data_IF_268629966970
#
_entry.id   IF_268629966970
#
_cell.length_a   1.000
_cell.length_b   1.000
_cell.length_c   1.000
_cell.angle_alpha   90.00
_cell.angle_beta   90.00
_cell.angle_gamma   90.00
#
_symmetry.space_group_name_H-M   'P 1'
#
loop_
_entity.id
_entity.type
_entity.pdbx_description
1 polymer ?
#
# COMPACT_ATOMS: atom_id res chain seq x y z
N UNK A 1 -47.48 5.99 21.89
CA UNK A 1 -46.86 6.94 20.98
C UNK A 1 -45.02 5.97 21.29
N UNK A 2 -45.00 5.38 21.92
CA UNK A 2 -43.74 3.92 21.98
C UNK A 2 -43.54 3.10 21.21
N UNK A 3 -44.28 2.65 20.23
CA UNK A 3 -44.60 1.35 19.80
C UNK A 3 -44.11 1.59 18.07
N UNK A 4 -44.27 3.04 17.60
CA UNK A 4 -43.81 2.82 16.26
C UNK A 4 -41.99 3.55 16.14
N UNK A 5 -41.65 3.79 17.18
CA UNK A 5 -40.34 4.14 16.89
C UNK A 5 -39.43 2.64 17.30
N UNK A 6 -40.11 1.73 17.85
CA UNK A 6 -39.01 0.38 17.93
C UNK A 6 -39.21 -0.67 16.47
N UNK A 7 -40.35 0.31 15.40
CA UNK A 7 -40.02 -0.24 13.88
C UNK A 7 -39.60 -0.06 12.99
N UNK A 8 -38.81 1.56 13.20
CA UNK A 8 -38.24 2.53 12.12
C UNK A 8 -36.41 1.94 12.51
N UNK A 9 -36.66 1.20 14.31
CA UNK A 9 -35.18 0.99 14.45
C UNK A 9 -34.36 -0.51 14.00
N UNK A 10 -35.60 -1.01 13.49
CA UNK A 10 -35.06 -2.50 12.97
C UNK A 10 -35.30 -2.78 11.65
N UNK A 11 -35.74 -1.60 11.12
CA UNK A 11 -35.62 -1.31 9.27
C UNK A 11 -34.07 -0.84 8.96
N UNK A 12 -33.81 -0.24 9.88
CA UNK A 12 -32.41 0.17 9.13
C UNK A 12 -31.23 -1.04 9.57
N UNK A 13 -31.41 -2.06 10.09
CA UNK A 13 -30.18 -3.14 10.25
C UNK A 13 -30.24 -4.34 8.73
N UNK A 14 -30.87 -3.58 7.66
CA UNK A 14 -31.20 -4.68 6.87
C UNK A 14 -30.34 -3.93 5.19
N UNK A 15 -29.30 -3.48 4.86
CA UNK A 15 -28.39 -3.05 4.00
C UNK A 15 -26.76 -3.45 4.47
N UNK A 16 -26.16 -4.18 5.33
CA UNK A 16 -25.42 -5.21 5.08
C UNK A 16 -25.15 -5.59 3.82
N UNK A 17 -25.15 -4.85 2.57
CA UNK A 17 -24.66 -5.54 1.74
C UNK A 17 -23.59 -6.70 1.58
N UNK A 18 -24.29 -7.52 1.55
CA UNK A 18 -23.34 -8.82 1.28
C UNK A 18 -22.41 -7.87 0.04
N UNK A 19 -21.45 -8.20 0.38
CA UNK A 19 -20.50 -7.81 -1.25
C UNK A 19 -20.34 -9.18 -2.19
N UNK A 20 -21.14 -9.17 -3.30
CA UNK A 20 -20.62 -10.34 -4.15
C UNK A 20 -19.57 -10.72 -4.38
N UNK A 21 -19.04 -12.07 -3.66
CA UNK A 21 -17.76 -12.69 -4.15
C UNK A 21 -17.24 -12.04 -5.52
N UNK A 22 -15.63 -11.72 -5.80
CA UNK A 22 -15.18 -11.52 -6.71
C UNK A 22 -14.78 -12.49 -7.54
N UNK A 23 -14.44 -12.52 -8.93
CA UNK A 23 -13.99 -13.88 -9.34
C UNK A 23 -12.34 -14.69 -8.77
N UNK A 24 -11.60 -13.93 -8.39
CA UNK A 24 -10.76 -13.93 -7.28
C UNK A 24 -10.46 -13.98 -5.99
N UNK A 25 -11.69 -14.06 -5.68
CA UNK A 25 -11.72 -14.09 -4.24
C UNK A 25 -12.15 -15.40 -3.49
N UNK A 26 -12.75 -16.36 -4.53
CA UNK A 26 -12.94 -17.86 -4.11
C UNK A 26 -11.76 -18.74 -5.05
N UNK A 27 -11.50 -19.53 -4.11
CA UNK A 27 -10.71 -20.75 -4.33
C UNK A 27 -11.29 -21.49 -5.37
N UNK A 28 -10.90 -21.76 -6.74
CA UNK A 28 -11.51 -23.06 -7.40
C UNK A 28 -11.48 -24.30 -7.23
N UNK A 29 -10.00 -25.01 -5.95
CA UNK A 29 -9.90 -25.82 -5.36
C UNK A 29 -8.32 -26.22 -6.08
N UNK A 30 -8.18 -25.44 -7.24
CA UNK A 30 -6.72 -26.16 -8.02
C UNK A 30 -5.39 -26.16 -7.27
N UNK A 31 -4.61 -26.61 -7.65
CA UNK A 31 -3.51 -26.38 -6.76
C UNK A 31 -2.24 -25.81 -8.57
N UNK A 32 -2.93 -25.17 -9.71
CA UNK A 32 -2.47 -24.53 -10.63
C UNK A 32 -2.49 -22.96 -10.28
N UNK A 33 -0.95 -22.47 -10.74
CA UNK A 33 -0.99 -20.82 -10.84
C UNK A 33 -2.04 -20.26 -11.35
N UNK A 34 -3.00 -19.53 -11.30
CA UNK A 34 -3.70 -18.63 -12.31
C UNK A 34 -3.01 -17.96 -13.40
N UNK A 35 -3.29 -18.01 -14.57
CA UNK A 35 -2.53 -16.67 -15.19
C UNK A 35 -3.43 -15.67 -15.52
N UNK A 36 -3.12 -14.85 -15.62
CA UNK A 36 -3.91 -13.33 -15.26
C UNK A 36 -3.61 -12.93 -16.59
N UNK A 37 -4.97 -12.66 -17.44
CA UNK A 37 -5.16 -12.25 -18.55
C UNK A 37 -6.34 -10.58 -18.29
N UNK A 38 -5.16 -9.94 -17.85
CA UNK A 38 -6.16 -8.55 -17.64
C UNK A 38 -5.36 -7.29 -18.32
N UNK A 39 -6.58 -6.28 -18.44
CA UNK A 39 -6.02 -5.12 -18.72
C UNK A 39 -5.52 -4.21 -17.53
N UNK A 40 -4.72 -3.23 -17.72
CA UNK A 40 -3.68 -2.61 -16.67
C UNK A 40 -4.39 -1.16 -16.59
N UNK A 41 -4.41 -1.17 -15.00
CA UNK A 41 -5.46 0.46 -15.13
C UNK A 41 -4.18 0.94 -14.16
N UNK A 42 -4.38 2.54 -14.02
CA UNK A 42 -4.09 3.56 -13.68
C UNK A 42 -4.56 3.21 -11.78
N UNK A 43 -4.30 4.83 -10.93
CA UNK A 43 -4.19 4.90 -9.73
C UNK A 43 -5.91 5.29 -9.94
N UNK A 44 -6.64 6.23 -11.04
CA UNK A 44 -7.79 6.95 -11.12
C UNK A 44 -8.54 5.77 -12.07
N UNK A 45 -7.90 4.62 -12.70
CA UNK A 45 -8.83 3.76 -13.06
C UNK A 45 -8.79 4.04 -14.68
N UNK A 46 -8.59 4.88 -15.26
CA UNK A 46 -7.36 4.79 -16.62
C UNK A 46 -7.39 3.90 -17.26
N UNK A 47 -7.53 3.16 -18.51
CA UNK A 47 -7.08 2.23 -18.57
C UNK A 47 -5.41 2.46 -19.75
N UNK A 48 -4.54 2.03 -19.46
CA UNK A 48 -2.83 2.15 -19.43
C UNK A 48 -2.90 1.64 -20.94
N UNK A 49 -2.68 2.60 -22.03
CA UNK A 49 -2.28 2.21 -23.40
C UNK A 49 -1.07 2.33 -23.59
N UNK A 50 -0.82 1.92 -24.76
CA UNK A 50 0.76 1.55 -25.57
C UNK A 50 1.09 3.66 -25.86
N UNK A 51 1.40 3.83 -25.72
CA UNK A 51 1.90 5.40 -26.28
C UNK A 51 0.92 6.58 -25.61
N UNK A 52 0.36 6.39 -24.25
CA UNK A 52 0.30 6.99 -23.41
C UNK A 52 1.23 8.11 -22.70
N UNK A 53 0.89 9.93 -22.86
CA UNK A 53 1.70 10.83 -22.66
C UNK A 53 1.39 11.33 -21.42
N UNK A 54 2.11 11.36 -20.17
CA UNK A 54 2.32 10.51 -19.55
C UNK A 54 2.08 9.05 -19.37
N UNK A 55 3.23 8.11 -19.84
CA UNK A 55 2.43 6.67 -19.60
C UNK A 55 2.84 6.43 -18.03
N UNK A 56 1.39 6.51 -17.52
CA UNK A 56 0.99 5.74 -16.20
C UNK A 56 1.64 4.53 -15.51
N UNK A 57 2.02 4.37 -14.55
CA UNK A 57 1.93 2.81 -13.93
C UNK A 57 0.61 2.28 -13.73
N UNK A 58 0.54 0.67 -13.75
CA UNK A 58 -0.66 0.34 -12.89
C UNK A 58 -0.49 0.55 -11.52
N UNK A 59 -2.07 0.32 -11.40
CA UNK A 59 -2.04 0.72 -9.69
C UNK A 59 -2.94 -0.86 -9.29
N UNK A 60 -1.82 -1.72 -8.60
CA UNK A 60 -2.46 -3.25 -7.90
C UNK A 60 -3.67 -2.72 -7.17
N UNK A 61 -3.96 -1.96 -6.66
CA UNK A 61 -5.56 -1.62 -6.20
C UNK A 61 -6.52 -1.46 -7.41
N UNK A 62 -6.27 -0.77 -7.95
CA UNK A 62 -7.31 -0.62 -9.35
C UNK A 62 -7.59 -2.02 -10.33
N UNK A 63 -5.98 -2.70 -10.93
CA UNK A 63 -6.13 -3.25 -11.31
C UNK A 63 -6.27 -4.84 -10.94
N UNK A 64 -5.71 -5.50 -9.83
CA UNK A 64 -6.37 -6.49 -9.03
C UNK A 64 -7.95 -6.26 -8.78
N UNK A 65 -8.02 -5.32 -8.35
CA UNK A 65 -9.37 -4.65 -8.40
C UNK A 65 -10.26 -4.75 -8.52
N UNK A 66 -10.34 -5.45 -9.82
CA UNK A 66 -11.34 -5.84 -11.02
C UNK A 66 -11.82 -7.34 -10.65
N UNK A 67 -11.05 -7.72 -10.10
CA UNK A 67 -11.20 -9.35 -9.83
C UNK A 67 -11.06 -9.38 -8.20
N UNK A 68 -10.50 -8.99 -7.41
CA UNK A 68 -10.45 -9.66 -6.18
C UNK A 68 -10.66 -8.46 -5.56
N UNK A 69 -10.94 -8.37 -4.09
CA UNK A 69 -11.70 -7.73 -2.75
C UNK A 69 -10.26 -7.03 -2.14
N UNK A 70 -9.78 -5.82 -2.57
CA UNK A 70 -8.61 -5.19 -2.17
C UNK A 70 -8.55 -4.92 -1.09
N UNK A 71 -9.88 -4.59 -0.80
CA UNK A 71 -10.29 -3.59 0.66
C UNK A 71 -9.97 -4.74 1.67
N UNK A 72 -10.90 -6.03 1.26
CA UNK A 72 -10.28 -7.46 1.75
C UNK A 72 -9.13 -7.65 2.23
N UNK A 73 -8.13 -7.68 1.35
CA UNK A 73 -6.76 -8.29 1.12
C UNK A 73 -5.81 -7.09 2.08
N UNK A 74 -6.22 -6.17 1.98
CA UNK A 74 -5.49 -4.86 2.68
C UNK A 74 -5.58 -4.88 3.84
N UNK A 75 -6.48 -5.81 4.49
CA UNK A 75 -6.66 -5.77 6.17
C UNK A 75 -5.92 -6.98 6.88
N UNK A 76 -5.30 -8.03 5.61
CA UNK A 76 -3.98 -8.78 6.08
C UNK A 76 -3.26 -8.36 7.07
N UNK A 77 -3.01 -9.71 7.93
CA UNK A 77 -1.69 -9.22 8.71
C UNK A 77 -0.38 -8.25 8.40
N UNK A 78 0.18 -8.65 7.35
CA UNK A 78 1.03 -7.77 6.58
C UNK A 78 0.60 -6.41 6.29
N UNK A 79 -0.30 -5.52 6.47
CA UNK A 79 -0.59 -4.48 5.65
C UNK A 79 -1.39 -3.96 7.03
N UNK A 80 -2.02 -4.28 8.02
CA UNK A 80 -2.27 -3.90 9.41
C UNK A 80 -1.85 -3.32 10.62
N UNK A 81 -0.48 -3.58 10.67
CA UNK A 81 0.12 -3.22 11.88
C UNK A 81 0.37 -1.41 12.14
N UNK A 82 -0.20 -0.75 11.52
CA UNK A 82 -0.50 1.16 12.34
C UNK A 82 -2.33 0.92 12.49
N UNK A 83 -2.54 -0.01 12.60
CA UNK A 83 -4.37 -0.09 12.75
C UNK A 83 -4.19 0.10 14.16
N UNK A 84 -4.92 1.14 15.65
CA UNK A 84 -4.49 0.63 16.53
C UNK A 84 -5.39 0.01 17.57
N UNK A 85 -6.48 -0.66 16.27
CA UNK A 85 -7.90 -1.62 17.06
C UNK A 85 -7.57 -2.97 16.93
N UNK A 86 -6.59 -3.39 15.87
CA UNK A 86 -5.74 -4.72 15.57
C UNK A 86 -4.82 -5.10 16.89
N UNK A 87 -5.36 -6.23 17.33
CA UNK A 87 -4.72 -6.95 18.38
C UNK A 87 -3.38 -7.29 17.96
N UNK A 88 -1.96 -6.50 18.70
CA UNK A 88 -0.81 -6.77 18.02
C UNK A 88 -0.08 -7.74 18.03
N UNK A 89 -1.09 -8.98 18.74
CA UNK A 89 -0.50 -10.50 18.63
C UNK A 89 1.33 -10.73 19.30
N UNK A 90 1.83 -11.43 19.19
CA UNK A 90 2.88 -12.02 19.49
C UNK A 90 4.01 -10.90 18.88
N UNK A 91 5.08 -10.39 19.97
CA UNK A 91 6.06 -9.43 19.38
C UNK A 91 6.65 -10.40 18.40
N UNK A 92 7.18 -9.41 17.73
CA UNK A 92 8.03 -9.64 16.13
C UNK A 92 9.25 -9.48 16.75
N UNK A 93 10.24 -9.13 15.83
CA UNK A 93 11.29 -8.12 15.40
C UNK A 93 11.21 -6.68 15.29
N UNK A 94 11.44 -5.63 15.86
CA UNK A 94 11.57 -4.29 15.50
C UNK A 94 12.06 -4.15 14.51
N UNK A 95 11.93 -2.55 13.92
CA UNK A 95 13.08 -2.08 13.55
C UNK A 95 14.29 -0.74 14.01
N UNK A 96 15.25 -1.45 13.79
CA UNK A 96 16.59 -0.72 14.47
C UNK A 96 16.81 0.54 13.63
N UNK A 97 15.88 1.61 14.44
CA UNK A 97 16.15 3.09 14.59
C UNK A 97 17.88 3.26 15.01
N UNK A 98 18.52 4.15 13.88
CA UNK A 98 19.69 4.73 14.41
C UNK A 98 19.72 6.07 14.48
N UNK A 99 20.33 7.01 15.18
CA UNK A 99 20.33 8.52 14.84
C UNK A 99 21.77 8.25 15.34
N UNK A 100 22.29 8.63 14.17
CA UNK A 100 24.10 8.62 14.09
C UNK A 100 24.69 9.36 14.74
N UNK A 101 23.85 10.91 14.60
CA UNK A 101 24.05 11.88 15.70
C UNK A 101 24.57 11.83 17.34
N UNK A 102 23.79 11.41 17.82
CA UNK A 102 23.44 11.16 19.39
C UNK A 102 24.20 9.28 19.63
N UNK A 103 24.43 8.60 19.03
CA UNK A 103 24.38 7.37 18.93
C UNK A 103 23.42 6.45 19.56
N UNK A 104 22.19 6.43 18.76
CA UNK A 104 21.02 6.10 19.83
C UNK A 104 20.63 5.09 18.89
N UNK A 105 20.06 4.09 19.67
CA UNK A 105 19.54 3.04 18.56
C UNK A 105 17.84 2.64 19.34
N UNK A 106 17.01 2.85 18.70
CA UNK A 106 15.36 2.66 18.53
C UNK A 106 15.27 1.68 18.47
N UNK A 107 14.06 0.36 19.19
CA UNK A 107 13.39 -0.70 18.73
C UNK A 107 11.66 0.28 17.87
N UNK A 108 11.75 0.27 17.11
CA UNK A 108 10.87 0.60 16.40
C UNK A 108 9.39 -0.29 16.02
N UNK A 109 8.10 0.33 16.45
CA UNK A 109 6.91 -0.72 15.79
C UNK A 109 6.20 -0.30 15.31
N UNK A 110 5.13 -0.37 13.95
CA UNK A 110 3.97 0.04 13.85
C UNK A 110 2.60 -0.20 14.84
N UNK A 111 3.15 -1.56 15.79
CA UNK A 111 2.68 -2.47 16.68
C UNK A 111 2.74 -2.39 17.73
N UNK A 112 1.80 -1.81 18.83
CA UNK A 112 1.83 -2.02 20.28
C UNK A 112 2.43 -2.50 20.75
N UNK A 113 3.73 -3.05 20.56
CA UNK A 113 4.16 -4.27 21.52
C UNK A 113 5.42 -3.48 22.64
N UNK A 114 5.18 -4.41 23.67
CA UNK A 114 6.36 -3.81 24.39
C UNK A 114 7.96 -3.56 24.60
N UNK A 115 8.29 -2.80 24.82
CA UNK A 115 9.91 -2.35 24.86
C UNK A 115 9.94 -1.51 23.55
N UNK A 116 9.01 -1.28 22.95
CA UNK A 116 9.31 -0.84 21.37
C UNK A 116 8.16 1.02 20.72
N UNK A 117 8.87 1.27 20.17
CA UNK A 117 8.35 3.06 20.10
C UNK A 117 7.83 3.01 18.67
N UNK A 118 6.24 3.84 18.66
CA UNK A 118 6.04 3.97 17.07
C UNK A 118 6.86 4.93 16.33
N UNK A 119 6.68 4.62 15.53
CA UNK A 119 7.64 6.24 14.73
C UNK A 119 7.37 7.11 14.91
N UNK A 120 6.07 7.69 14.95
CA UNK A 120 5.62 9.40 15.29
C UNK A 120 6.04 9.46 16.56
N UNK A 121 5.89 8.71 17.91
CA UNK A 121 6.91 9.00 18.95
C UNK A 121 8.05 9.85 19.15
N UNK A 122 8.66 9.42 18.05
CA UNK A 122 9.93 9.81 17.76
C UNK A 122 10.37 11.38 16.82
N UNK A 123 8.90 11.21 16.05
CA UNK A 123 8.88 12.49 14.88
C UNK A 123 9.47 11.56 13.62
N UNK A 124 9.01 10.20 13.26
CA UNK A 124 9.37 9.65 12.16
C UNK A 124 7.60 9.80 11.15
N UNK A 125 7.48 10.82 10.56
CA UNK A 125 6.18 10.62 9.71
C UNK A 125 6.28 9.18 8.46
N UNK A 126 4.91 8.83 8.26
CA UNK A 126 4.79 7.80 7.45
C UNK A 126 5.75 7.69 6.00
N UNK A 127 6.20 8.80 5.42
CA UNK A 127 7.28 9.08 4.81
C UNK A 127 8.16 8.86 5.09
N UNK A 128 9.12 9.40 6.06
CA UNK A 128 10.10 8.52 6.63
C UNK A 128 10.65 7.52 6.86
N UNK A 129 9.60 6.53 7.46
CA UNK A 129 9.73 5.54 7.42
C UNK A 129 9.61 4.48 6.28
N UNK A 130 8.96 4.83 5.37
CA UNK A 130 8.85 3.97 4.77
C UNK A 130 10.33 3.89 3.54
N UNK A 131 10.60 5.24 3.56
CA UNK A 131 12.03 5.79 2.61
C UNK A 131 12.89 4.99 3.80
N UNK A 132 13.21 5.27 4.91
CA UNK A 132 13.89 3.88 5.28
C UNK A 132 13.84 2.28 5.66
N UNK A 133 12.55 1.77 5.77
CA UNK A 133 12.23 0.60 6.76
C UNK A 133 11.29 -0.35 5.18
N UNK A 134 10.82 0.84 4.04
CA UNK A 134 9.46 0.51 3.16
C UNK A 134 10.20 -1.09 2.26
N UNK A 135 11.27 -1.20 1.61
CA UNK A 135 11.91 -2.07 1.01
C UNK A 135 11.41 -3.30 1.25
N UNK A 136 11.60 -3.66 2.50
CA UNK A 136 11.12 -4.64 3.91
C UNK A 136 9.98 -4.80 3.60
N UNK A 137 8.83 -4.24 2.98
CA UNK A 137 7.23 -4.46 3.32
C UNK A 137 6.91 -4.61 1.77
N UNK A 138 5.60 -5.46 1.62
CA UNK A 138 5.12 -5.96 0.59
C UNK A 138 4.21 -4.24 -0.17
N UNK A 139 4.54 -3.27 0.34
CA UNK A 139 3.43 -2.11 0.56
C UNK A 139 2.27 -2.13 1.36
N UNK A 140 1.33 -1.18 1.24
CA UNK A 140 0.36 -1.60 1.76
C UNK A 140 0.45 -0.88 3.47
N UNK A 141 -0.57 -0.74 4.23
CA UNK A 141 -0.78 -0.22 5.06
C UNK A 141 -0.70 1.37 5.34
N UNK A 142 0.43 2.33 5.78
CA UNK A 142 1.10 3.71 6.12
C UNK A 142 1.35 3.98 4.98
N UNK A 143 1.71 3.62 4.04
CA UNK A 143 1.81 3.36 2.02
C UNK A 143 0.57 4.19 1.92
N UNK A 144 -0.13 3.81 1.88
CA UNK A 144 -1.98 4.23 1.54
C UNK A 144 -2.52 4.76 2.35
N UNK A 145 -2.72 4.10 3.81
CA UNK A 145 -3.25 5.52 4.65
C UNK A 145 -3.02 7.12 4.86
N UNK A 146 -4.35 7.66 4.59
CA UNK A 146 -4.20 9.16 4.23
C UNK A 146 -3.86 9.65 6.17
N UNK A 147 -4.66 8.96 6.73
CA UNK A 147 -4.27 9.78 8.16
C UNK A 147 -3.08 9.46 8.13
N UNK A 148 -1.86 8.47 7.97
CA UNK A 148 -0.77 8.80 8.46
C UNK A 148 -0.02 9.47 7.66
N UNK A 149 -0.76 10.34 6.67
CA UNK A 149 0.18 11.75 6.05
C UNK A 149 0.22 13.09 6.83
N UNK A 150 1.15 13.38 7.73
CA UNK A 150 1.29 14.53 7.58
C UNK A 150 0.77 16.08 7.08
N UNK A 151 0.01 17.23 7.19
CA UNK A 151 -0.56 18.27 6.13
C UNK A 151 0.83 18.46 5.38
N UNK A 152 1.89 18.99 5.82
CA UNK A 152 3.22 19.49 5.83
C UNK A 152 3.78 18.45 4.18
N UNK A 153 3.35 17.41 4.40
CA UNK A 153 3.83 16.73 3.41
C UNK A 153 3.07 16.03 2.89
N UNK A 154 1.77 16.94 2.59
CA UNK A 154 0.94 16.33 1.02
C UNK A 154 1.39 16.76 -0.18
N UNK A 155 2.03 17.50 -0.86
CA UNK A 155 2.53 17.67 -1.72
C UNK A 155 3.37 16.58 -2.03
N UNK A 156 4.38 16.32 -1.30
CA UNK A 156 5.74 15.02 -0.85
C UNK A 156 4.85 13.86 -1.55
N UNK A 157 3.71 13.31 -1.01
CA UNK A 157 2.89 12.42 -1.57
C UNK A 157 2.11 12.41 -2.48
N UNK A 158 1.48 13.46 -2.88
CA UNK A 158 1.32 13.86 -4.47
C UNK A 158 2.53 13.66 -5.52
N UNK A 159 3.48 14.02 -5.29
CA UNK A 159 4.92 13.69 -6.35
C UNK A 159 5.36 12.08 -6.35
N UNK A 160 5.31 11.31 -4.76
CA UNK A 160 5.63 10.41 -4.57
C UNK A 160 4.90 8.70 -5.07
N UNK A 161 3.20 9.27 -4.70
CA UNK A 161 2.01 8.74 -4.64
C UNK A 161 2.22 7.69 -3.69
N UNK A 162 1.09 6.77 -3.65
CA UNK A 162 0.76 5.43 -2.66
C UNK A 162 1.53 4.55 -2.65
N UNK A 163 2.13 3.76 -1.95
CA UNK A 163 2.75 2.50 -1.54
C UNK A 163 1.71 1.69 -1.36
N UNK A 164 0.97 1.28 -2.84
CA UNK A 164 0.25 0.12 -3.11
C UNK A 164 0.50 -0.95 -2.40
N UNK A 165 -0.09 -2.10 -1.57
CA UNK A 165 -0.30 -3.53 -1.64
C UNK A 165 0.72 -4.37 -2.91
N UNK A 166 1.63 -4.34 -2.99
CA UNK A 166 2.56 -4.97 -3.89
C UNK A 166 2.00 -6.48 -4.03
N UNK A 167 0.78 -6.51 -4.37
CA UNK A 167 0.29 -8.31 -5.38
C UNK A 167 1.64 -8.75 -6.02
N UNK A 168 2.60 -8.80 -6.81
CA UNK A 168 3.32 -9.39 -7.39
C UNK A 168 4.42 -9.86 -6.35
N UNK A 169 5.06 -9.26 -4.88
CA UNK A 169 5.76 -9.30 -4.00
C UNK A 169 5.38 -11.19 -3.89
N UNK A 170 3.94 -11.50 -3.89
CA UNK A 170 4.22 -12.88 -3.16
C UNK A 170 3.32 -13.72 -4.35
N UNK A 171 2.44 -13.05 -5.45
CA UNK A 171 1.77 -13.68 -6.51
C UNK A 171 2.48 -14.00 -7.65
N UNK A 172 3.53 -12.91 -7.76
CA UNK A 172 4.62 -13.23 -9.20
C UNK A 172 4.88 -14.31 -9.40
N UNK A 173 4.91 -15.44 -10.06
CA UNK A 173 5.77 -16.45 -10.14
C UNK A 173 6.50 -16.56 -11.11
N UNK A 174 6.77 -15.56 -11.85
CA UNK A 174 7.70 -15.02 -12.81
C UNK A 174 9.35 -14.65 -12.43
N UNK A 175 9.97 -15.31 -12.93
CA UNK A 175 11.60 -15.08 -12.21
C UNK A 175 12.07 -13.89 -12.89
N UNK A 176 11.31 -12.64 -13.75
CA UNK A 176 11.72 -11.46 -13.77
C UNK A 176 11.29 -10.56 -12.89
N UNK A 177 10.55 -10.86 -11.93
CA UNK A 177 10.35 -9.71 -10.61
C UNK A 177 11.33 -9.61 -9.93
N UNK A 178 11.61 -8.35 -9.73
CA UNK A 178 12.86 -8.12 -9.42
C UNK A 178 12.71 -7.30 -7.92
N UNK A 179 12.67 -7.91 -6.82
CA UNK A 179 12.54 -7.29 -5.34
C UNK A 179 13.81 -5.91 -5.59
N UNK A 180 14.71 -6.14 -6.04
CA UNK A 180 15.98 -5.60 -5.85
C UNK A 180 15.17 -3.91 -6.57
N UNK A 181 14.77 -3.95 -7.24
CA UNK A 181 14.13 -2.66 -8.16
C UNK A 181 13.31 -1.92 -7.53
N UNK A 182 12.01 -3.28 -7.61
CA UNK A 182 11.28 -2.67 -6.43
C UNK A 182 11.43 -1.60 -4.90
N UNK A 183 12.78 -2.59 -4.58
CA UNK A 183 13.07 -1.78 -2.98
C UNK A 183 14.07 -0.44 -3.04
N UNK A 184 14.43 -0.18 -4.30
CA UNK A 184 15.29 0.94 -4.96
C UNK A 184 14.46 2.06 -5.49
N UNK A 185 13.10 1.66 -6.02
CA UNK A 185 12.05 2.85 -6.40
C UNK A 185 11.42 3.10 -4.92
N UNK A 186 11.23 2.14 -4.01
CA UNK A 186 11.21 2.86 -2.15
C UNK A 186 11.69 3.89 -1.99
N UNK A 187 13.24 3.39 -2.25
CA UNK A 187 14.10 4.37 -1.62
C UNK A 187 14.21 5.41 -2.44
N UNK A 188 13.98 5.57 -3.74
CA UNK A 188 13.71 6.69 -4.30
C UNK A 188 12.71 7.30 -4.49
N UNK A 189 11.48 6.94 -3.41
CA UNK A 189 9.89 7.50 -3.26
C UNK A 189 8.87 7.33 -4.43
N UNK A 190 9.47 6.42 -5.20
CA UNK A 190 8.82 6.50 -6.61
C UNK A 190 7.39 5.19 -5.41
N UNK A 191 6.64 5.63 -4.79
CA UNK A 191 6.05 4.63 -4.10
C UNK A 191 4.57 4.28 -5.37
N UNK A 192 4.04 5.13 -5.55
CA UNK A 192 3.26 5.67 -7.28
C UNK A 192 3.46 3.86 -8.17
N UNK A 193 5.04 3.95 -8.15
CA UNK A 193 5.72 3.23 -9.46
C UNK A 193 6.05 1.94 -8.96
N UNK A 194 6.14 1.52 -7.69
CA UNK A 194 7.14 0.73 -7.18
C UNK A 194 6.48 -0.91 -7.60
N UNK A 195 5.50 -1.14 -7.40
CA UNK A 195 4.89 -1.65 -8.20
C UNK A 195 5.44 -2.55 -9.46
N UNK A 196 5.01 -1.38 -10.44
CA UNK A 196 5.85 -1.45 -11.83
C UNK A 196 6.90 -1.57 -12.01
N UNK A 197 7.94 -1.01 -11.64
CA UNK A 197 9.23 -0.81 -11.23
C UNK A 197 10.01 -2.62 -11.06
N UNK A 198 9.67 -3.38 -9.99
CA UNK A 198 9.63 -4.36 -9.69
C UNK A 198 8.76 -5.42 -10.64
N UNK A 199 8.12 -5.34 -11.15
CA UNK A 199 7.44 -5.79 -12.86
C UNK A 199 8.52 -6.29 -13.77
N UNK A 200 8.61 -8.26 -14.27
CA UNK A 200 9.36 -8.59 -15.61
C UNK A 200 9.00 -7.42 -16.74
N UNK A 201 7.84 -6.78 -16.54
CA UNK A 201 7.45 -5.99 -18.14
C UNK A 201 7.41 -4.72 -17.76
N UNK A 202 8.00 -3.18 -17.03
CA UNK A 202 7.79 -2.11 -16.72
C UNK A 202 8.99 -1.63 -17.11
N UNK A 203 9.42 -0.50 -16.56
CA UNK A 203 10.87 0.12 -16.88
C UNK A 203 10.69 1.65 -16.45
N UNK A 204 10.80 1.78 -14.95
CA UNK A 204 10.60 3.01 -14.24
C UNK A 204 11.87 3.71 -14.07
N UNK A 205 12.46 4.87 -14.38
CA UNK A 205 13.35 5.76 -14.56
C UNK A 205 12.91 6.93 -13.35
N UNK A 206 13.88 7.75 -13.00
CA UNK A 206 14.06 9.11 -12.33
C UNK A 206 13.74 8.59 -11.05
N UNK A 207 13.64 9.72 -10.03
CA UNK A 207 13.06 9.54 -8.48
C UNK A 207 12.32 10.62 -7.81
N UNK A 208 11.37 10.21 -7.71
CA UNK A 208 10.60 11.76 -7.21
C UNK A 208 10.98 12.23 -5.70
N UNK A 209 11.85 11.32 -4.80
CA UNK A 209 12.78 11.89 -4.08
C UNK A 209 13.62 13.26 -4.53
N UNK A 210 14.35 13.23 -5.53
CA UNK A 210 14.70 14.14 -6.50
C UNK A 210 14.12 15.80 -6.60
N UNK A 211 12.83 15.10 -7.10
CA UNK A 211 12.03 16.48 -7.53
C UNK A 211 11.74 17.32 -6.90
N UNK A 212 10.84 18.60 -6.95
CA UNK A 212 10.55 19.82 -6.06
C UNK A 212 9.40 19.23 -5.51
N UNK A 213 8.74 19.31 -4.24
CA UNK A 213 7.46 19.08 -3.83
C UNK A 213 6.14 19.18 -5.24
N UNK A 214 6.42 20.77 -5.49
CA UNK A 214 5.51 21.16 -6.65
C UNK A 214 5.49 20.14 -8.29
N UNK A 215 6.24 19.67 -7.77
CA UNK A 215 6.20 18.86 -9.73
C UNK A 215 4.87 18.26 -9.70
N UNK A 216 4.50 18.34 -10.81
CA UNK A 216 3.35 17.87 -11.77
C UNK A 216 4.02 16.81 -13.06
N UNK A 217 3.46 15.52 -12.82
CA UNK A 217 3.83 14.85 -13.78
C UNK A 217 2.90 15.27 -15.05
N UNK A 218 2.11 15.83 -14.91
CA UNK A 218 1.24 16.20 -16.39
C UNK A 218 1.68 17.64 -16.78
N UNK A 219 1.97 18.28 -15.95
CA UNK A 219 3.09 20.10 -17.08
C UNK A 219 4.24 19.90 -17.73
N UNK A 220 4.64 18.09 -18.19
CA UNK A 220 5.98 18.47 -19.15
C UNK A 220 5.56 19.34 -20.14
#
# INVERSE_FOLDING_TARGET
MIRIQLALLLLLNALVSAQTPLLGDERDGSRATPVHLLKLYDETGALILPGDQPLMPFSTRTTCGKCHDYEQIRQGWHFNAHLPEVDPGRPGEPWIYIDERTFTQLPLSQRAWPGTYRPEQIGLSALQFLTRFGRHAPGGGIGEEESARPPEEFLRWMVSGSLEVNCLSCHDADPAFDAAEYSSSVLRQNFRWAAAAGSGFARVEGSARAMPDVYDIYAG
#
